data_IF_637105063657
#
_entry.id   IF_637105063657
#
_cell.length_a   1.000
_cell.length_b   1.000
_cell.length_c   1.000
_cell.angle_alpha   90.00
_cell.angle_beta   90.00
_cell.angle_gamma   90.00
#
_symmetry.space_group_name_H-M   'P 1'
#
loop_
_entity.id
_entity.type
_entity.pdbx_description
1 polymer ?
#
# COMPACT_ATOMS: atom_id res chain seq x y z
N UNK A 1 65.29 53.09 -59.48
CA UNK A 1 63.78 53.57 -58.75
C UNK A 1 63.31 52.09 -58.78
N UNK A 2 63.44 51.62 -57.08
CA UNK A 2 63.03 50.35 -56.80
C UNK A 2 61.87 50.94 -55.95
N UNK A 3 60.22 50.12 -56.52
CA UNK A 3 59.59 50.05 -56.09
C UNK A 3 59.05 49.06 -55.32
N UNK A 4 58.71 48.78 -53.44
CA UNK A 4 57.96 48.01 -52.62
C UNK A 4 56.89 47.86 -52.73
N UNK A 5 56.44 46.72 -53.30
CA UNK A 5 54.66 47.35 -53.47
C UNK A 5 54.59 45.67 -51.58
N UNK A 6 53.88 46.86 -50.71
CA UNK A 6 53.87 45.92 -49.48
C UNK A 6 52.02 45.29 -49.25
N UNK A 7 52.23 43.93 -50.03
CA UNK A 7 50.93 43.65 -49.79
C UNK A 7 50.55 42.97 -48.09
N UNK A 8 49.31 43.34 -47.70
CA UNK A 8 48.15 43.12 -46.21
C UNK A 8 47.56 42.24 -46.05
N UNK A 9 47.90 41.05 -45.58
CA UNK A 9 46.69 39.92 -45.30
C UNK A 9 46.49 40.12 -44.17
N UNK A 10 44.66 40.66 -44.59
CA UNK A 10 43.97 40.76 -43.36
C UNK A 10 43.43 39.14 -43.14
N UNK A 11 43.64 38.25 -41.78
CA UNK A 11 43.44 37.30 -41.58
C UNK A 11 42.35 37.16 -41.17
N UNK A 12 40.91 36.67 -41.70
CA UNK A 12 39.47 36.69 -41.01
C UNK A 12 39.49 35.22 -40.50
N UNK A 13 38.74 35.51 -39.07
CA UNK A 13 39.01 34.83 -38.38
C UNK A 13 37.07 33.89 -37.68
N UNK A 14 37.10 32.75 -38.78
CA UNK A 14 35.66 32.81 -38.38
C UNK A 14 35.60 31.78 -37.55
N UNK A 15 34.86 32.30 -35.84
CA UNK A 15 34.57 31.49 -34.79
C UNK A 15 32.91 30.96 -35.23
N UNK A 16 33.15 29.71 -35.46
CA UNK A 16 32.07 28.81 -35.44
C UNK A 16 31.45 28.35 -34.08
N UNK A 17 30.67 29.39 -33.69
CA UNK A 17 30.00 28.88 -32.39
C UNK A 17 29.10 28.31 -32.13
N UNK A 18 29.26 26.55 -31.65
CA UNK A 18 28.56 25.63 -31.90
C UNK A 18 26.97 26.37 -30.54
N UNK A 19 26.00 26.22 -30.69
CA UNK A 19 24.69 26.49 -29.87
C UNK A 19 25.13 25.45 -28.72
N UNK A 20 24.84 25.63 -27.44
CA UNK A 20 25.03 24.89 -26.33
C UNK A 20 23.71 24.88 -26.22
N UNK A 21 23.26 23.87 -26.77
CA UNK A 21 21.24 23.59 -25.99
C UNK A 21 21.67 23.08 -24.38
N UNK A 22 21.38 24.05 -23.61
CA UNK A 22 21.16 23.90 -22.73
C UNK A 22 20.35 22.82 -22.32
N UNK A 23 19.87 21.70 -22.04
CA UNK A 23 18.95 20.61 -21.62
C UNK A 23 18.77 21.39 -19.99
N UNK A 24 17.25 21.90 -20.34
CA UNK A 24 17.08 22.82 -18.69
C UNK A 24 16.34 21.40 -18.46
N UNK A 25 17.65 20.43 -17.47
CA UNK A 25 16.76 19.10 -16.78
C UNK A 25 15.56 19.66 -16.05
N UNK A 26 14.01 19.65 -16.23
CA UNK A 26 13.19 19.32 -15.97
C UNK A 26 13.09 18.71 -14.60
N UNK A 27 12.88 19.44 -13.23
CA UNK A 27 13.10 18.65 -11.85
C UNK A 27 12.10 17.74 -11.53
N UNK A 28 12.41 16.56 -12.19
CA UNK A 28 11.50 15.58 -12.13
C UNK A 28 11.05 15.46 -10.59
N UNK A 29 9.24 15.58 -11.14
CA UNK A 29 8.66 15.87 -9.75
C UNK A 29 8.82 14.69 -8.80
N UNK A 30 8.89 14.36 -7.65
CA UNK A 30 8.75 13.48 -6.64
C UNK A 30 7.58 12.39 -7.06
N UNK A 31 8.04 11.31 -7.60
CA UNK A 31 7.17 10.08 -8.18
C UNK A 31 6.43 9.59 -6.69
N UNK A 32 5.50 9.58 -6.17
CA UNK A 32 4.79 8.78 -5.22
C UNK A 32 5.70 7.41 -4.41
N UNK A 33 6.44 7.66 -3.73
CA UNK A 33 6.98 6.34 -3.60
C UNK A 33 5.75 5.19 -2.43
N UNK A 34 5.83 4.35 -3.03
CA UNK A 34 4.83 2.76 -2.19
C UNK A 34 5.48 2.70 -1.43
N UNK A 35 5.52 2.64 0.15
CA UNK A 35 6.02 2.41 1.36
C UNK A 35 5.53 1.68 2.13
N UNK A 36 6.14 -0.01 2.06
CA UNK A 36 5.46 -0.91 3.10
C UNK A 36 5.60 -0.46 4.50
N UNK A 37 4.84 -1.70 5.40
CA UNK A 37 4.26 -1.06 6.68
C UNK A 37 4.88 -1.72 7.23
N UNK A 38 5.30 -2.74 6.89
CA UNK A 38 6.10 -3.71 8.11
C UNK A 38 8.22 -3.74 8.10
N UNK A 39 8.42 -2.60 7.00
CA UNK A 39 9.73 -2.43 7.09
C UNK A 39 10.86 -3.75 6.62
N UNK A 40 9.63 -4.02 6.24
CA UNK A 40 10.74 -4.95 4.97
C UNK A 40 9.84 -5.48 3.70
N UNK A 41 10.46 -5.81 2.49
CA UNK A 41 10.48 -5.54 0.97
C UNK A 41 8.93 -6.19 1.07
N UNK A 42 8.08 -5.63 0.07
CA UNK A 42 6.77 -6.60 -0.40
C UNK A 42 6.98 -8.15 -1.09
N UNK A 43 6.14 -8.65 -0.60
CA UNK A 43 6.24 -10.20 -0.41
C UNK A 43 7.20 -10.70 0.10
N UNK A 44 7.79 -9.98 0.81
CA UNK A 44 8.93 -10.62 2.24
C UNK A 44 7.68 -11.87 3.05
N UNK A 45 8.20 -13.47 3.39
CA UNK A 45 7.29 -14.34 4.31
C UNK A 45 8.23 -13.69 5.65
N UNK A 46 7.08 -13.55 6.25
CA UNK A 46 7.40 -13.37 8.11
C UNK A 46 6.48 -13.98 8.50
N UNK A 47 7.36 -14.66 10.06
CA UNK A 47 6.19 -14.78 10.86
C UNK A 47 6.24 -14.00 11.89
N UNK A 48 4.94 -13.83 12.48
CA UNK A 48 4.32 -12.53 13.29
C UNK A 48 3.39 -13.23 14.24
N UNK A 49 3.33 -12.72 15.05
CA UNK A 49 2.60 -12.51 16.27
C UNK A 49 1.72 -11.40 16.28
N UNK A 50 0.18 -11.87 16.12
CA UNK A 50 -0.91 -11.05 15.77
C UNK A 50 -1.70 -11.56 16.58
N UNK A 51 -2.71 -10.08 16.98
CA UNK A 51 -4.36 -10.23 17.37
C UNK A 51 -5.27 -9.37 16.16
N UNK A 52 -6.24 -10.05 16.32
CA UNK A 52 -7.82 -9.94 15.78
C UNK A 52 -8.34 -8.84 16.55
N UNK A 53 -8.29 -7.41 15.45
CA UNK A 53 -8.69 -6.05 15.55
C UNK A 53 -9.97 -5.98 15.32
N UNK A 54 -10.91 -5.52 15.81
CA UNK A 54 -12.11 -4.94 15.53
C UNK A 54 -12.10 -3.38 14.59
N UNK A 55 -12.85 -3.91 13.24
CA UNK A 55 -12.65 -2.68 12.64
C UNK A 55 -13.46 -1.74 12.91
N UNK A 56 -14.76 -2.20 13.72
CA UNK A 56 -15.98 -0.49 14.21
C UNK A 56 -15.08 0.03 15.35
N UNK A 57 -13.56 -0.78 16.14
CA UNK A 57 -13.33 0.39 16.34
C UNK A 57 -12.15 1.37 16.29
N UNK A 58 -12.02 1.50 14.66
CA UNK A 58 -11.29 2.86 14.15
C UNK A 58 -12.42 4.12 13.80
N UNK A 59 -13.93 3.76 13.99
CA UNK A 59 -14.37 5.05 13.78
C UNK A 59 -14.55 5.41 12.27
N UNK A 60 -14.26 4.36 11.81
CA UNK A 60 -14.32 4.58 10.23
C UNK A 60 -15.51 3.81 9.17
N UNK A 61 -16.45 4.70 8.72
CA UNK A 61 -17.84 3.57 8.46
C UNK A 61 -17.21 2.89 7.35
N UNK A 62 -16.46 2.89 6.63
CA UNK A 62 -15.75 2.05 5.25
C UNK A 62 -14.49 0.92 5.81
N UNK A 63 -14.73 0.98 7.40
CA UNK A 63 -13.88 -0.89 8.48
C UNK A 63 -15.49 -1.18 8.89
N UNK A 64 -16.21 -0.53 9.28
CA UNK A 64 -17.49 -1.44 10.02
C UNK A 64 -17.84 -2.70 9.67
N UNK A 65 -17.56 -3.37 10.32
CA UNK A 65 -18.23 -4.97 10.01
C UNK A 65 -16.72 -5.77 9.56
N UNK A 66 -15.83 -5.19 9.17
CA UNK A 66 -14.20 -5.95 9.01
C UNK A 66 -13.34 -6.37 10.48
N UNK A 67 -12.45 -6.97 10.26
CA UNK A 67 -11.57 -7.08 10.94
C UNK A 67 -9.92 -6.92 10.39
N UNK A 68 -9.20 -6.55 11.66
CA UNK A 68 -7.49 -6.38 11.23
C UNK A 68 -6.74 -7.39 11.54
N UNK A 69 -5.78 -7.52 11.21
CA UNK A 69 -4.39 -7.75 12.24
C UNK A 69 -3.50 -6.47 12.79
N UNK A 70 -3.80 -6.90 14.09
CA UNK A 70 -2.42 -5.79 14.29
C UNK A 70 -1.24 -6.42 15.04
N UNK A 71 -0.57 -6.23 14.61
CA UNK A 71 0.64 -7.00 14.63
C UNK A 71 1.52 -6.22 16.02
N UNK A 72 1.91 -7.47 16.60
CA UNK A 72 2.35 -7.71 18.12
C UNK A 72 4.53 -7.70 17.89
N UNK A 73 4.50 -8.63 16.89
CA UNK A 73 5.57 -9.02 16.64
C UNK A 73 6.14 -9.55 15.28
N UNK A 74 7.54 -9.10 14.77
CA UNK A 74 7.56 -9.34 13.62
C UNK A 74 8.74 -10.04 13.79
N UNK A 75 8.84 -11.81 13.32
CA UNK A 75 9.99 -12.84 13.89
C UNK A 75 10.29 -12.48 15.14
N UNK A 76 11.30 -12.08 15.27
CA UNK A 76 12.00 -11.77 17.19
C UNK A 76 11.82 -10.58 17.58
N UNK A 77 11.73 -9.76 16.75
CA UNK A 77 11.52 -8.07 16.76
C UNK A 77 9.97 -7.63 17.18
N UNK A 78 9.93 -7.14 18.59
CA UNK A 78 8.92 -6.51 19.53
C UNK A 78 8.26 -5.44 18.59
N UNK A 79 7.23 -5.13 17.87
CA UNK A 79 6.76 -3.77 17.09
C UNK A 79 6.42 -2.77 18.90
N UNK A 80 6.91 -1.71 18.62
CA UNK A 80 6.84 -0.62 19.50
C UNK A 80 5.13 0.22 18.85
N UNK A 81 5.28 0.30 18.00
CA UNK A 81 4.41 1.38 16.70
C UNK A 81 3.39 0.46 16.81
N UNK A 82 1.58 0.67 16.75
CA UNK A 82 0.71 -0.05 16.48
C UNK A 82 0.49 -0.15 15.39
N UNK A 83 0.87 -1.25 14.62
CA UNK A 83 0.52 -1.62 13.10
C UNK A 83 -0.97 -2.28 12.91
N UNK A 84 -2.04 -1.97 12.63
CA UNK A 84 -2.94 -2.53 12.17
C UNK A 84 -3.36 -2.26 10.63
N UNK A 85 -3.58 -3.48 9.77
CA UNK A 85 -3.49 -3.99 8.53
C UNK A 85 -4.78 -4.80 8.42
N UNK A 86 -5.31 -4.75 7.09
CA UNK A 86 -6.56 -5.55 6.62
C UNK A 86 -5.67 -6.38 6.09
N UNK A 87 -6.33 -7.81 6.30
CA UNK A 87 -5.85 -9.17 5.88
C UNK A 87 -6.48 -9.68 4.59
N UNK A 88 -5.72 -10.61 3.67
CA UNK A 88 -6.40 -11.40 3.00
C UNK A 88 -6.31 -12.97 3.24
N UNK A 89 -7.02 -13.82 3.63
CA UNK A 89 -6.39 -15.45 4.12
C UNK A 89 -6.54 -16.15 3.15
N UNK A 90 -5.36 -17.05 2.56
CA UNK A 90 -5.29 -17.70 1.57
C UNK A 90 -5.56 -19.06 2.72
N UNK A 91 -5.46 -18.84 3.61
CA UNK A 91 -6.01 -20.81 4.65
C UNK A 91 -7.30 -21.39 4.83
N UNK A 92 -8.09 -19.97 4.86
CA UNK A 92 -9.39 -20.20 5.20
C UNK A 92 -9.68 -20.41 6.83
N UNK A 93 -8.22 -19.86 7.78
CA UNK A 93 -8.44 -19.86 9.13
C UNK A 93 -8.96 -18.57 9.94
N UNK A 94 -9.14 -17.26 8.98
CA UNK A 94 -9.38 -16.13 9.46
C UNK A 94 -10.39 -15.38 9.01
N UNK A 95 -11.55 -15.28 9.68
CA UNK A 95 -12.88 -14.54 8.57
C UNK A 95 -11.96 -12.99 8.62
N UNK A 96 -12.44 -12.29 7.54
CA UNK A 96 -12.23 -11.53 7.91
C UNK A 96 -13.56 -10.00 7.70
N UNK A 97 -14.68 -10.70 8.19
CA UNK A 97 -16.05 -10.04 8.15
C UNK A 97 -16.81 -10.70 9.11
N UNK A 98 -17.97 -10.08 9.19
CA UNK A 98 -19.10 -10.71 10.68
C UNK A 98 -19.51 -11.46 10.04
N UNK A 99 -19.66 -11.47 8.63
CA UNK A 99 -20.73 -13.27 7.75
C UNK A 99 -19.85 -13.88 7.90
N UNK A 100 -18.46 -13.80 7.12
CA UNK A 100 -17.33 -15.00 7.24
C UNK A 100 -17.12 -15.15 8.78
N UNK A 101 -16.99 -14.64 9.46
CA UNK A 101 -17.13 -15.32 11.19
C UNK A 101 -18.18 -15.96 11.19
N UNK A 102 -19.46 -15.49 11.11
CA UNK A 102 -21.06 -16.38 11.04
C UNK A 102 -20.49 -17.75 10.77
N UNK A 103 -20.42 -17.91 9.16
CA UNK A 103 -19.96 -18.75 8.58
C UNK A 103 -19.10 -20.20 9.03
N UNK A 104 -18.07 -19.40 9.63
CA UNK A 104 -17.33 -20.16 10.52
C UNK A 104 -17.39 -20.99 11.64
N UNK A 105 -18.00 -19.68 12.67
CA UNK A 105 -18.41 -20.41 14.01
C UNK A 105 -20.02 -21.50 13.81
N UNK A 106 -20.56 -20.97 13.14
CA UNK A 106 -22.25 -21.87 12.78
C UNK A 106 -21.90 -23.19 11.29
N UNK A 107 -21.20 -22.51 10.68
CA UNK A 107 -20.99 -23.35 9.50
C UNK A 107 -22.63 -23.63 8.35
N UNK A 108 -22.55 -22.46 7.88
CA UNK A 108 -24.12 -22.18 7.89
C UNK A 108 -24.35 -20.75 7.85
N UNK A 109 -24.83 -20.21 6.33
CA UNK A 109 -24.73 -18.97 5.74
C UNK A 109 -25.49 -18.45 6.03
N UNK A 110 -25.83 -16.58 6.15
CA UNK A 110 -26.54 -15.87 6.58
C UNK A 110 -26.93 -14.72 5.95
N UNK A 111 -28.27 -14.29 5.76
CA UNK A 111 -28.33 -12.90 5.15
C UNK A 111 -28.41 -11.96 5.63
N UNK A 112 -28.60 -12.12 7.28
CA UNK A 112 -29.08 -10.80 8.07
C UNK A 112 -28.42 -11.12 9.46
N UNK A 113 -27.54 -10.26 10.20
CA UNK A 113 -26.74 -10.74 11.71
C UNK A 113 -27.63 -9.17 12.73
N UNK A 114 -28.11 -9.74 13.58
CA UNK A 114 -28.61 -9.16 14.55
C UNK A 114 -27.14 -8.51 15.25
N UNK A 115 -27.15 -6.97 16.02
CA UNK A 115 -25.90 -6.70 16.53
C UNK A 115 -25.82 -7.37 18.04
N UNK A 116 -26.91 -8.16 18.70
CA UNK A 116 -26.55 -8.90 19.66
C UNK A 116 -25.82 -10.24 19.32
N UNK A 117 -25.67 -10.50 17.88
CA UNK A 117 -25.44 -11.69 17.58
C UNK A 117 -24.14 -11.48 17.07
N UNK A 118 -24.14 -10.20 16.73
CA UNK A 118 -22.37 -9.78 16.34
C UNK A 118 -21.68 -9.78 17.60
N UNK A 119 -22.22 -9.34 18.59
CA UNK A 119 -21.25 -8.86 19.38
C UNK A 119 -20.88 -10.23 20.13
N UNK A 120 -21.94 -10.87 20.03
CA UNK A 120 -21.75 -12.55 20.78
C UNK A 120 -20.76 -13.30 20.08
N UNK A 121 -21.03 -13.28 18.65
CA UNK A 121 -19.76 -13.75 18.01
C UNK A 121 -18.17 -12.85 18.16
N UNK A 122 -18.34 -11.71 18.48
CA UNK A 122 -16.95 -10.91 18.64
C UNK A 122 -15.93 -11.16 19.59
N UNK A 123 -17.15 -11.54 20.74
CA UNK A 123 -16.94 -12.03 21.94
C UNK A 123 -15.84 -13.20 21.82
N UNK A 124 -15.81 -14.32 20.62
CA UNK A 124 -14.88 -14.98 21.06
C UNK A 124 -13.31 -15.01 19.85
N UNK A 125 -13.86 -13.99 18.91
CA UNK A 125 -12.90 -13.61 17.85
C UNK A 125 -11.56 -12.75 17.72
N UNK A 126 -12.75 -11.27 18.70
CA UNK A 126 -11.75 -10.17 18.40
C UNK A 126 -10.75 -10.42 20.03
N UNK A 127 -9.57 -9.76 19.76
CA UNK A 127 -8.08 -9.91 20.76
C UNK A 127 -7.78 -10.94 21.07
N UNK A 128 -8.15 -12.45 19.78
CA UNK A 128 -7.63 -13.45 19.89
C UNK A 128 -6.15 -13.48 19.44
N UNK A 129 -4.92 -13.96 20.10
CA UNK A 129 -3.71 -14.45 19.51
C UNK A 129 -3.47 -14.92 18.71
N UNK A 130 -2.85 -15.17 17.76
CA UNK A 130 -2.28 -16.04 16.70
C UNK A 130 -0.88 -16.06 16.21
N UNK A 131 -0.08 -16.74 16.29
CA UNK A 131 1.62 -16.94 15.64
C UNK A 131 1.17 -17.78 13.90
N UNK A 132 1.36 -16.54 13.19
CA UNK A 132 1.02 -16.43 11.64
C UNK A 132 2.24 -16.48 11.04
N UNK A 133 1.96 -17.08 9.52
CA UNK A 133 3.15 -16.85 8.29
C UNK A 133 2.40 -16.03 7.20
N UNK A 134 2.85 -14.67 7.00
CA UNK A 134 2.33 -13.64 6.20
C UNK A 134 3.28 -12.81 5.52
N UNK A 135 2.83 -12.61 4.41
CA UNK A 135 3.31 -11.44 3.61
C UNK A 135 2.62 -10.11 3.42
N UNK A 136 3.38 -8.42 3.25
CA UNK A 136 2.91 -7.37 3.24
C UNK A 136 2.98 -7.34 1.44
N UNK A 137 1.50 -7.39 1.09
CA UNK A 137 1.24 -6.43 0.15
C UNK A 137 0.41 -5.32 -0.08
N UNK A 138 -0.04 -4.62 -1.38
CA UNK A 138 -0.75 -3.65 -2.01
C UNK A 138 -1.36 -3.18 -2.82
N UNK A 139 -2.30 -2.14 -2.85
CA UNK A 139 -2.88 -2.33 -4.43
C UNK A 139 -3.52 -0.68 -4.12
N UNK A 140 -3.37 -0.30 -5.53
CA UNK A 140 -4.20 1.06 -5.96
C UNK A 140 -5.63 1.05 -5.83
N UNK A 141 -6.22 2.30 -5.08
CA UNK A 141 -7.44 2.04 -5.00
C UNK A 141 -8.54 3.83 -4.78
N UNK A 142 -9.48 3.44 -4.96
CA UNK A 142 -10.37 5.27 -5.32
C UNK A 142 -10.25 5.63 -6.94
N UNK A 143 -10.23 6.33 -7.01
CA UNK A 143 -10.13 7.12 -8.71
C UNK A 143 -9.31 8.01 -8.48
N UNK A 144 -8.76 7.82 -9.66
CA UNK A 144 -7.61 8.48 -10.19
C UNK A 144 -7.99 9.90 -10.75
N UNK A 145 -6.79 11.19 -10.68
CA UNK A 145 -7.20 12.06 -11.21
C UNK A 145 -7.44 12.31 -12.82
N UNK A 146 -8.76 13.19 -12.93
CA UNK A 146 -8.77 13.15 -14.30
C UNK A 146 -9.83 11.72 -14.47
N UNK A 147 -10.44 10.71 -13.84
CA UNK A 147 -11.05 10.00 -14.71
C UNK A 147 -12.57 10.29 -14.90
N UNK A 148 -13.33 11.46 -14.00
CA UNK A 148 -14.28 12.03 -14.49
C UNK A 148 -13.92 13.02 -16.46
N UNK A 149 -12.59 12.92 -16.31
CA UNK A 149 -12.76 13.73 -18.16
C UNK A 149 -13.38 12.38 -18.99
N UNK A 150 -13.09 11.49 -18.40
CA UNK A 150 -13.52 9.89 -19.70
C UNK A 150 -15.15 8.91 -18.71
N UNK A 151 -15.37 9.45 -17.79
CA UNK A 151 -16.70 8.59 -17.08
C UNK A 151 -17.46 9.43 -16.15
N UNK A 152 -18.25 9.07 -15.72
CA UNK A 152 -19.29 9.56 -15.16
C UNK A 152 -18.88 9.62 -13.61
N UNK A 153 -18.86 10.61 -12.79
CA UNK A 153 -18.46 10.29 -11.41
C UNK A 153 -19.24 9.20 -10.47
N UNK A 154 -18.41 8.35 -10.09
CA UNK A 154 -18.76 7.45 -9.21
C UNK A 154 -18.48 7.53 -7.49
N UNK A 155 -19.47 7.80 -6.46
CA UNK A 155 -19.23 8.17 -4.77
C UNK A 155 -18.15 7.07 -4.72
N UNK A 156 -17.15 7.26 -4.83
CA UNK A 156 -16.00 6.53 -4.89
C UNK A 156 -14.68 7.13 -3.40
N UNK A 157 -13.71 6.49 -2.88
CA UNK A 157 -12.77 7.15 -1.83
C UNK A 157 -11.46 7.91 -2.99
N UNK A 158 -10.96 8.79 -2.30
CA UNK A 158 -9.71 9.17 -3.22
C UNK A 158 -8.61 8.18 -3.72
N UNK A 159 -8.02 8.23 -4.76
CA UNK A 159 -7.08 7.60 -5.51
C UNK A 159 -5.92 7.86 -4.08
N UNK A 160 -5.64 6.14 -3.79
CA UNK A 160 -4.70 6.24 -2.71
C UNK A 160 -4.07 4.35 -2.77
N UNK A 161 -2.82 4.29 -2.56
CA UNK A 161 -2.33 2.98 -2.16
C UNK A 161 -2.71 2.72 -1.10
N UNK A 162 -3.06 1.36 -0.45
CA UNK A 162 -3.17 0.26 0.25
C UNK A 162 -2.90 -0.20 0.51
N UNK A 163 -1.69 -0.90 1.73
CA UNK A 163 -0.85 -1.45 1.78
C UNK A 163 -2.45 -3.43 3.14
N UNK A 164 -2.13 -3.99 2.57
CA UNK A 164 -2.87 -4.95 3.40
C UNK A 164 -1.56 -6.75 3.29
N UNK A 165 -2.25 -7.47 4.27
CA UNK A 165 -1.40 -8.81 4.13
C UNK A 165 -2.01 -9.79 3.99
N UNK A 166 -1.24 -10.68 3.13
CA UNK A 166 -1.63 -11.92 2.77
C UNK A 166 -1.01 -13.19 3.77
N UNK A 167 -2.36 -14.05 4.18
CA UNK A 167 -2.03 -15.18 5.61
C UNK A 167 -1.88 -16.36 4.58
N UNK A 168 -0.71 -16.26 4.52
CA UNK A 168 -0.18 -18.36 4.27
C UNK A 168 -0.31 -19.38 5.06
N UNK A 169 -0.09 -19.29 6.45
CA UNK A 169 -0.36 -20.60 7.14
C UNK A 169 -0.03 -20.01 8.77
N UNK A 170 -0.39 -20.78 8.83
CA UNK A 170 -0.07 -21.06 10.83
C UNK A 170 1.22 -21.81 10.88
N UNK A 171 2.52 -21.17 11.18
CA UNK A 171 3.36 -22.19 11.88
C UNK A 171 3.23 -23.37 12.65
N UNK A 172 3.69 -24.77 12.21
CA UNK A 172 3.57 -25.34 13.39
C UNK A 172 4.22 -25.21 14.16
N UNK A 173 4.07 -25.91 15.65
CA UNK A 173 5.12 -25.94 16.54
C UNK A 173 6.02 -26.72 16.97
#
# INVERSE_FOLDING_TARGET
>A
MRVLIMVYITTFALFACSPKTQLQSQMAQPHPMVKERLNHPFGTILKMDVEIFDGDSTYEKGNSGNYFMKILRIEDSIITDTIILPFKDETGSFPADDFSLYKKLYHKETGTLTSIEINKMKLQYVEKRFRIAAYESGEFTGLPNGYNNYQEERADKSFHFKNYLVVIGIPKK
#
